data_IF_066675755309
#
_entry.id   IF_066675755309
#
_cell.length_a   1.000
_cell.length_b   1.000
_cell.length_c   1.000
_cell.angle_alpha   90.00
_cell.angle_beta   90.00
_cell.angle_gamma   90.00
#
_symmetry.space_group_name_H-M   'P 1'
#
loop_
_entity.id
_entity.type
_entity.pdbx_description
1 polymer ?
#
# COMPACT_ATOMS: atom_id res chain seq x y z
N UNK A 1 -17.60 -21.37 0.75
CA UNK A 1 -18.93 -22.02 -0.34
C UNK A 1 -19.81 -22.44 0.24
N UNK A 2 -21.23 -21.92 -0.21
CA UNK A 2 -22.35 -22.96 0.44
C UNK A 2 -23.00 -23.95 -0.97
N UNK A 3 -22.48 -25.32 -0.61
CA UNK A 3 -22.82 -26.05 -1.69
C UNK A 3 -24.18 -26.22 -2.63
N UNK A 4 -25.53 -25.96 -0.96
CA UNK A 4 -26.76 -25.34 -0.66
C UNK A 4 -27.59 -24.51 -1.80
N UNK A 5 -26.35 -22.84 -1.82
CA UNK A 5 -26.62 -22.70 -2.60
C UNK A 5 -26.67 -22.23 -3.79
N UNK A 6 -25.41 -22.87 -4.52
CA UNK A 6 -25.26 -22.88 -5.91
C UNK A 6 -25.71 -24.22 -6.25
N UNK A 7 -26.72 -25.01 -5.88
CA UNK A 7 -27.42 -26.00 -6.19
C UNK A 7 -28.47 -25.47 -6.75
N UNK A 8 -29.24 -24.33 -5.86
CA UNK A 8 -30.45 -23.82 -5.95
C UNK A 8 -30.20 -22.73 -7.20
N UNK A 9 -28.97 -21.97 -7.39
CA UNK A 9 -28.95 -21.29 -8.45
C UNK A 9 -29.08 -22.13 -10.01
N UNK A 10 -28.52 -23.32 -9.78
CA UNK A 10 -28.88 -24.13 -10.98
C UNK A 10 -30.01 -24.27 -11.40
N UNK A 11 -30.66 -24.81 -10.82
CA UNK A 11 -32.39 -25.01 -10.86
C UNK A 11 -32.92 -23.73 -10.90
N UNK A 12 -32.75 -22.57 -11.21
CA UNK A 12 -33.24 -21.13 -11.52
C UNK A 12 -33.06 -21.61 -12.92
N UNK A 13 -34.20 -21.53 -13.83
CA UNK A 13 -34.71 -21.67 -15.06
C UNK A 13 -35.27 -20.34 -15.53
N UNK A 14 -34.89 -20.04 -17.28
CA UNK A 14 -35.30 -18.63 -18.07
C UNK A 14 -34.42 -17.49 -17.62
N UNK A 15 -33.32 -17.64 -16.43
CA UNK A 15 -32.72 -16.52 -16.63
C UNK A 15 -31.70 -16.43 -18.36
N UNK A 16 -30.77 -14.84 -18.41
CA UNK A 16 -30.16 -15.08 -19.49
C UNK A 16 -28.39 -15.49 -18.94
N UNK A 17 -27.71 -16.02 -19.84
CA UNK A 17 -26.37 -16.66 -19.07
C UNK A 17 -25.36 -15.68 -18.50
N UNK A 18 -25.53 -14.57 -18.94
CA UNK A 18 -24.79 -13.37 -17.75
C UNK A 18 -25.31 -13.46 -16.31
N UNK A 19 -26.67 -13.24 -16.43
CA UNK A 19 -27.64 -13.02 -14.95
C UNK A 19 -27.23 -13.93 -14.06
N UNK A 20 -27.08 -15.61 -14.95
CA UNK A 20 -27.37 -17.29 -13.94
C UNK A 20 -25.58 -17.06 -13.66
N UNK A 21 -24.64 -16.72 -14.31
CA UNK A 21 -23.47 -16.10 -14.02
C UNK A 21 -23.58 -15.78 -12.51
N UNK A 22 -23.93 -13.84 -12.40
CA UNK A 22 -23.55 -13.74 -11.87
C UNK A 22 -24.44 -14.05 -10.25
N UNK A 23 -25.64 -14.52 -10.51
CA UNK A 23 -26.35 -15.48 -9.32
C UNK A 23 -25.77 -16.71 -8.93
N UNK A 24 -24.85 -17.18 -9.18
CA UNK A 24 -24.24 -18.47 -9.11
C UNK A 24 -23.07 -17.94 -8.57
N UNK A 25 -21.95 -16.28 -8.71
CA UNK A 25 -21.22 -16.25 -8.02
C UNK A 25 -21.58 -15.51 -6.36
N UNK A 26 -22.68 -15.19 -6.27
CA UNK A 26 -23.38 -14.46 -5.08
C UNK A 26 -23.69 -16.05 -4.21
N UNK A 27 -24.29 -16.90 -4.95
CA UNK A 27 -24.03 -18.23 -4.36
C UNK A 27 -23.23 -18.75 -3.68
N UNK A 28 -22.08 -18.76 -4.20
CA UNK A 28 -20.63 -18.84 -4.32
C UNK A 28 -20.44 -18.51 -2.86
N UNK A 29 -20.57 -16.86 -2.60
CA UNK A 29 -19.95 -16.61 -1.36
C UNK A 29 -21.06 -16.59 -0.36
N UNK A 30 -22.11 -16.86 -0.72
CA UNK A 30 -23.43 -16.77 0.31
C UNK A 30 -22.83 -17.80 1.59
N UNK A 31 -22.86 -17.23 2.99
CA UNK A 31 -22.76 -18.03 4.24
C UNK A 31 -23.94 -17.99 5.42
N UNK A 32 -24.02 -19.06 5.60
CA UNK A 32 -25.79 -19.57 5.98
C UNK A 32 -26.03 -18.37 7.59
N UNK A 33 -24.69 -18.30 8.25
CA UNK A 33 -24.92 -17.12 9.50
C UNK A 33 -24.60 -16.05 9.66
N UNK A 34 -23.93 -15.37 8.52
CA UNK A 34 -23.86 -13.99 7.70
C UNK A 34 -24.30 -13.46 7.04
N UNK A 35 -24.42 -14.29 5.54
CA UNK A 35 -25.16 -14.01 4.32
C UNK A 35 -24.31 -13.44 3.59
N UNK A 36 -24.74 -12.69 2.43
CA UNK A 36 -24.12 -12.44 1.64
C UNK A 36 -23.84 -10.97 0.99
N UNK A 37 -22.07 -10.55 1.68
CA UNK A 37 -21.76 -9.38 1.39
C UNK A 37 -20.63 -8.88 0.43
N UNK A 38 -20.55 -9.41 -0.61
CA UNK A 38 -19.53 -9.22 -2.07
C UNK A 38 -19.35 -7.37 -2.13
N UNK A 39 -18.12 -7.38 -2.23
CA UNK A 39 -18.03 -5.78 -3.02
C UNK A 39 -18.52 -5.57 -4.27
N UNK A 40 -19.37 -4.65 -4.98
CA UNK A 40 -19.31 -4.43 -6.39
C UNK A 40 -18.14 -4.82 -7.46
N UNK A 41 -17.09 -4.00 -7.18
CA UNK A 41 -16.25 -3.98 -7.61
C UNK A 41 -15.33 -5.75 -7.99
N UNK A 42 -15.41 -6.47 -7.14
CA UNK A 42 -15.23 -8.00 -6.54
C UNK A 42 -15.65 -8.97 -7.05
N UNK A 43 -17.28 -8.45 -7.45
CA UNK A 43 -18.26 -9.67 -7.90
C UNK A 43 -17.93 -8.96 -9.63
N UNK A 44 -17.90 -7.98 -10.10
CA UNK A 44 -17.80 -7.71 -11.09
C UNK A 44 -16.60 -8.32 -11.91
N UNK A 45 -15.25 -8.06 -11.25
CA UNK A 45 -14.38 -8.79 -11.48
C UNK A 45 -14.28 -10.49 -11.76
N UNK A 46 -14.88 -11.37 -10.95
CA UNK A 46 -15.01 -12.68 -10.50
C UNK A 46 -16.08 -13.34 -12.21
N UNK A 47 -17.14 -12.11 -12.18
CA UNK A 47 -18.00 -12.44 -13.68
C UNK A 47 -17.53 -11.84 -14.68
N UNK A 48 -16.57 -11.33 -15.06
CA UNK A 48 -15.77 -10.67 -16.28
C UNK A 48 -16.56 -9.72 -16.50
N UNK A 49 -17.22 -8.76 -16.05
CA UNK A 49 -18.67 -7.76 -16.63
C UNK A 49 -17.74 -6.46 -16.12
N UNK A 50 -18.39 -5.88 -16.57
CA UNK A 50 -17.98 -4.04 -16.15
C UNK A 50 -19.10 -4.29 -15.53
N UNK A 51 -18.60 -3.20 -14.24
CA UNK A 51 -19.57 -2.96 -12.93
C UNK A 51 -21.29 -1.85 -13.74
N UNK A 52 -21.62 -1.88 -15.10
CA UNK A 52 -22.70 -1.10 -15.40
C UNK A 52 -23.28 -2.24 -15.75
N UNK A 53 -22.52 -3.01 -16.57
CA UNK A 53 -23.25 -4.29 -16.81
C UNK A 53 -23.85 -5.39 -15.65
N UNK A 54 -22.53 -5.97 -14.70
CA UNK A 54 -22.97 -5.98 -13.18
C UNK A 54 -24.73 -5.30 -12.54
N UNK A 55 -24.51 -4.17 -12.43
CA UNK A 55 -25.62 -3.48 -12.27
C UNK A 55 -27.35 -3.64 -12.76
N UNK A 56 -26.79 -3.91 -14.06
CA UNK A 56 -28.08 -4.68 -15.07
C UNK A 56 -28.65 -5.71 -14.65
N UNK A 57 -27.40 -6.32 -14.75
CA UNK A 57 -27.81 -8.07 -14.03
C UNK A 57 -28.74 -8.30 -12.85
N UNK A 58 -27.70 -7.40 -11.75
CA UNK A 58 -28.76 -7.51 -10.09
C UNK A 58 -29.75 -6.51 -10.67
N UNK A 59 -30.59 -5.56 -11.11
CA UNK A 59 -31.07 -5.00 -11.41
C UNK A 59 -32.53 -6.24 -11.91
N UNK A 60 -31.91 -7.01 -12.80
CA UNK A 60 -32.56 -8.26 -13.68
C UNK A 60 -33.23 -9.50 -12.61
N UNK A 61 -32.22 -9.59 -12.14
CA UNK A 61 -31.95 -10.63 -10.45
C UNK A 61 -33.09 -9.92 -9.51
N UNK A 62 -33.23 -8.63 -9.00
CA UNK A 62 -34.72 -8.06 -8.17
C UNK A 62 -35.78 -8.31 -8.99
N UNK A 63 -36.02 -7.92 -10.06
CA UNK A 63 -37.01 -7.85 -10.88
C UNK A 63 -37.84 -9.08 -11.01
N UNK A 64 -37.11 -10.50 -10.87
CA UNK A 64 -37.25 -11.37 -10.74
C UNK A 64 -37.44 -12.54 -9.18
N UNK A 65 -37.50 -11.28 -8.37
CA UNK A 65 -37.79 -11.85 -7.05
C UNK A 65 -36.39 -12.80 -6.58
N UNK A 66 -35.22 -12.92 -7.09
CA UNK A 66 -34.24 -13.95 -6.79
C UNK A 66 -33.56 -13.29 -6.18
N UNK A 67 -33.37 -11.91 -5.65
CA UNK A 67 -32.36 -11.20 -5.13
C UNK A 67 -32.78 -10.07 -4.67
N UNK A 68 -32.03 -9.18 -3.03
CA UNK A 68 -32.90 -8.17 -3.02
C UNK A 68 -31.15 -7.39 -2.38
N UNK A 69 -31.30 -5.65 -2.96
CA UNK A 69 -29.93 -5.61 -2.45
C UNK A 69 -30.45 -4.50 -1.15
N UNK A 70 -29.68 -4.25 0.50
CA UNK A 70 -29.85 -3.68 0.95
C UNK A 70 -28.05 -3.03 1.46
N UNK A 71 -29.02 -1.48 0.65
CA UNK A 71 -27.46 -0.50 1.23
C UNK A 71 -27.82 -0.42 3.18
N UNK A 72 -26.57 -0.36 3.40
CA UNK A 72 -26.41 -0.47 5.02
C UNK A 72 -25.19 0.83 4.94
N UNK A 73 -25.70 1.17 6.07
CA UNK A 73 -24.60 2.43 6.49
C UNK A 73 -24.52 2.42 7.91
N UNK A 74 -23.08 3.07 8.38
CA UNK A 74 -22.86 2.62 9.78
C UNK A 74 -23.27 3.91 10.40
N UNK A 75 -24.30 3.54 11.38
CA UNK A 75 -24.79 4.92 12.15
C UNK A 75 -24.05 5.70 12.55
N UNK A 76 -22.74 5.44 12.98
CA UNK A 76 -21.82 6.47 13.87
C UNK A 76 -20.80 6.57 13.38
N UNK A 77 -20.24 5.99 12.01
CA UNK A 77 -19.44 6.78 11.49
C UNK A 77 -19.72 7.47 9.77
N UNK A 78 -21.10 7.32 9.87
CA UNK A 78 -21.68 7.69 8.70
C UNK A 78 -21.08 7.35 7.36
N UNK A 79 -20.16 6.65 7.20
CA UNK A 79 -19.69 5.34 6.38
C UNK A 79 -20.37 4.60 5.39
N UNK A 80 -20.05 4.34 4.59
CA UNK A 80 -21.53 3.24 3.67
C UNK A 80 -21.07 1.72 4.18
N UNK A 81 -21.36 0.88 4.51
CA UNK A 81 -20.83 -0.39 4.84
C UNK A 81 -20.93 -1.30 3.43
N UNK A 82 -20.50 -2.72 3.60
CA UNK A 82 -20.98 -3.50 2.53
C UNK A 82 -22.29 -3.71 2.14
N UNK A 83 -22.38 -3.66 0.82
CA UNK A 83 -24.00 -3.75 0.42
C UNK A 83 -24.87 -5.58 0.86
N UNK A 84 -25.58 -5.37 1.21
CA UNK A 84 -26.05 -7.10 1.72
C UNK A 84 -27.04 -7.41 0.50
N UNK A 85 -26.77 -8.48 0.24
CA UNK A 85 -27.61 -9.10 -0.97
C UNK A 85 -28.47 -10.38 -0.23
N UNK A 86 -29.77 -10.10 -0.32
CA UNK A 86 -30.44 -11.25 0.23
C UNK A 86 -30.70 -11.95 -0.75
N UNK A 87 -30.98 -13.59 -0.95
CA UNK A 87 -31.26 -14.59 -2.04
C UNK A 87 -32.71 -15.09 -1.56
N UNK A 88 -33.37 -15.06 -2.71
CA UNK A 88 -34.72 -15.48 -2.18
C UNK A 88 -34.66 -17.05 -1.64
N UNK A 89 -33.67 -17.70 -1.21
CA UNK A 89 -33.89 -19.11 -0.36
C UNK A 89 -33.96 -18.88 1.16
N UNK A 90 -33.58 -17.16 1.38
CA UNK A 90 -32.96 -16.77 2.86
C UNK A 90 -34.31 -16.73 3.56
N UNK A 91 -34.35 -17.33 4.83
CA UNK A 91 -35.54 -16.99 6.09
C UNK A 91 -35.79 -15.36 5.84
N UNK A 92 -37.35 -15.19 5.51
CA UNK A 92 -37.61 -13.81 5.61
C UNK A 92 -37.47 -13.48 4.53
N UNK A 93 -36.56 -13.77 3.75
CA UNK A 93 -36.89 -13.13 1.97
C UNK A 93 -38.23 -12.14 1.70
N UNK A 94 -38.24 -11.30 1.37
CA UNK A 94 -39.84 -10.66 0.97
C UNK A 94 -39.90 -10.10 -0.71
N UNK A 95 -40.45 -10.92 -1.42
CA UNK A 95 -40.30 -10.45 -2.57
C UNK A 95 -40.80 -9.12 -2.89
N UNK A 96 -40.21 -8.24 -4.03
CA UNK A 96 -39.99 -6.56 -4.44
C UNK A 96 -41.78 -6.63 -5.02
N UNK A 97 -42.29 -7.99 -5.54
CA UNK A 97 -43.70 -7.78 -5.75
C UNK A 97 -44.96 -7.82 -4.90
N UNK A 98 -44.26 -8.26 -3.34
CA UNK A 98 -44.85 -8.14 -2.38
C UNK A 98 -45.36 -6.76 -1.55
N UNK A 99 -43.91 -6.56 -1.47
CA UNK A 99 -43.75 -5.04 -1.19
C UNK A 99 -43.90 -4.00 -1.65
N UNK A 100 -44.63 -3.64 -2.57
CA UNK A 100 -44.96 -2.67 -3.79
C UNK A 100 -46.70 -3.12 -3.36
N UNK A 101 -47.26 -4.10 -2.75
CA UNK A 101 -48.74 -4.28 -2.71
C UNK A 101 -49.10 -3.82 -1.23
N UNK A 102 -48.33 -4.14 -0.10
CA UNK A 102 -48.60 -3.19 0.86
C UNK A 102 -48.11 -2.10 1.13
N UNK A 103 -47.32 -1.33 0.11
CA UNK A 103 -47.55 0.30 0.28
C UNK A 103 -48.94 1.12 -0.69
N UNK A 104 -49.31 0.19 -1.38
CA UNK A 104 -50.25 0.54 -2.01
C UNK A 104 -52.21 0.28 -1.47
N UNK A 105 -51.61 -0.51 -0.21
CA UNK A 105 -52.80 -1.29 0.62
C UNK A 105 -52.74 0.84 1.55
N UNK A 106 -51.69 1.01 1.98
CA UNK A 106 -51.61 2.04 3.35
C UNK A 106 -52.19 3.13 2.70
N UNK A 107 -52.45 3.50 0.94
CA UNK A 107 -52.01 4.64 0.77
C UNK A 107 -53.92 5.17 -0.06
N UNK A 108 -54.99 5.13 1.06
CA UNK A 108 -56.14 5.03 0.97
C UNK A 108 -56.56 6.65 1.72
N UNK A 109 -56.17 8.02 1.02
CA UNK A 109 -56.40 9.20 1.90
C UNK A 109 -57.49 9.76 2.90
N UNK A 110 -56.85 11.13 3.27
CA UNK A 110 -57.24 12.01 2.61
C UNK A 110 -56.20 13.31 2.68
N UNK A 111 -56.48 14.43 1.74
CA UNK A 111 -54.96 14.82 0.62
C UNK A 111 -54.96 16.43 1.92
N UNK A 112 -53.52 16.82 1.59
CA UNK A 112 -52.91 18.19 1.08
C UNK A 112 -52.36 19.25 2.20
N UNK A 113 -51.62 19.72 2.01
CA UNK A 113 -51.10 20.50 0.78
C UNK A 113 -49.66 20.68 0.22
N UNK A 114 -49.76 20.62 -1.67
CA UNK A 114 -48.62 21.03 -1.54
C UNK A 114 -48.31 22.57 -1.03
N UNK A 115 -46.85 22.94 -0.93
CA UNK A 115 -45.97 23.90 -0.73
C UNK A 115 -45.01 23.82 -2.42
N UNK A 116 -45.50 25.07 -2.62
CA UNK A 116 -44.64 25.37 -4.26
C UNK A 116 -43.76 25.97 -4.02
N UNK A 117 -42.25 25.82 -3.99
CA UNK A 117 -40.88 26.48 -3.92
C UNK A 117 -40.73 26.64 -5.13
N UNK A 118 -40.44 27.45 -5.61
CA UNK A 118 -39.43 27.86 -7.04
C UNK A 118 -38.64 27.94 -6.52
N UNK A 119 -37.25 27.53 -7.75
CA UNK A 119 -36.06 27.02 -7.91
C UNK A 119 -35.35 28.44 -7.32
N UNK A 120 -34.13 28.60 -6.76
CA UNK A 120 -33.09 28.66 -6.35
C UNK A 120 -32.16 28.39 -7.28
N UNK A 121 -31.51 28.86 -7.97
CA UNK A 121 -30.44 29.15 -8.67
C UNK A 121 -28.81 29.18 -7.98
N UNK A 122 -28.72 28.44 -7.26
CA UNK A 122 -27.24 28.16 -6.69
C UNK A 122 -26.67 26.80 -6.86
N UNK A 123 -25.76 26.74 -8.59
CA UNK A 123 -25.04 25.40 -8.61
C UNK A 123 -23.77 25.17 -7.67
N UNK A 124 -23.31 24.13 -7.06
CA UNK A 124 -21.94 24.39 -6.15
C UNK A 124 -21.02 23.86 -7.90
N UNK A 125 -19.94 24.92 -7.88
CA UNK A 125 -19.16 25.23 -8.58
C UNK A 125 -17.74 23.62 -8.62
N UNK A 126 -17.88 22.65 -9.09
CA UNK A 126 -17.04 21.30 -8.76
C UNK A 126 -16.94 21.27 -9.95
N UNK A 127 -15.16 22.24 -10.39
CA UNK A 127 -14.26 22.42 -11.35
C UNK A 127 -14.18 21.02 -11.95
N UNK A 128 -14.34 19.72 -11.40
CA UNK A 128 -14.32 18.45 -12.38
C UNK A 128 -14.81 18.63 -13.42
N UNK A 129 -14.30 17.90 -14.49
CA UNK A 129 -15.32 17.65 -15.69
C UNK A 129 -16.57 16.69 -15.14
N UNK A 130 -17.49 16.32 -15.49
CA UNK A 130 -18.28 15.42 -15.12
C UNK A 130 -17.91 14.13 -16.04
N UNK A 131 -17.67 13.10 -15.18
CA UNK A 131 -17.21 11.55 -15.06
C UNK A 131 -18.62 11.29 -15.88
N UNK A 132 -18.24 10.79 -17.53
CA UNK A 132 -19.49 10.12 -18.15
C UNK A 132 -19.91 8.91 -17.52
N UNK A 133 -21.23 9.22 -16.79
CA UNK A 133 -22.29 8.54 -15.81
C UNK A 133 -23.60 8.16 -16.55
N UNK A 134 -24.15 6.77 -16.45
CA UNK A 134 -25.77 6.77 -17.02
C UNK A 134 -26.26 7.89 -16.09
N UNK A 135 -26.31 8.69 -15.47
CA UNK A 135 -27.00 9.32 -14.65
C UNK A 135 -27.37 10.74 -14.90
N UNK A 136 -26.38 10.77 -15.65
CA UNK A 136 -25.93 12.45 -16.34
C UNK A 136 -27.40 12.43 -18.02
N UNK A 137 -28.26 12.61 -18.62
CA UNK A 137 -28.51 12.25 -19.53
C UNK A 137 -28.18 13.11 -20.92
N UNK A 138 -27.18 13.44 -20.48
CA UNK A 138 -26.11 14.20 -21.62
C UNK A 138 -25.35 13.46 -22.05
N UNK A 139 -24.75 11.96 -21.60
CA UNK A 139 -23.83 11.38 -22.03
C UNK A 139 -24.33 10.11 -22.74
N UNK A 140 -24.08 10.18 -23.98
CA UNK A 140 -24.43 8.99 -24.38
C UNK A 140 -24.03 7.50 -24.38
N UNK A 141 -22.50 7.65 -23.69
CA UNK A 141 -21.21 7.09 -23.86
C UNK A 141 -21.55 6.29 -22.38
N UNK A 142 -21.59 5.21 -21.99
CA UNK A 142 -21.05 4.96 -20.53
C UNK A 142 -19.20 4.18 -20.66
N UNK A 143 -18.84 4.93 -19.61
CA UNK A 143 -17.31 4.44 -19.20
C UNK A 143 -17.70 2.72 -19.00
N UNK A 144 -17.50 2.25 -19.83
CA UNK A 144 -17.06 0.51 -19.76
C UNK A 144 -15.36 0.65 -19.04
N UNK A 145 -15.67 -0.20 -17.61
CA UNK A 145 -14.07 -0.36 -16.96
C UNK A 145 -13.48 -1.66 -17.33
N UNK A 146 -14.00 -2.20 -18.53
CA UNK A 146 -13.37 -2.86 -19.25
C UNK A 146 -13.19 -2.62 -20.84
N UNK A 147 -11.78 -2.37 -21.08
CA UNK A 147 -11.48 -2.10 -22.43
C UNK A 147 -10.65 -3.30 -22.56
N UNK A 148 -11.64 -3.77 -23.79
CA UNK A 148 -11.56 -5.14 -24.40
C UNK A 148 -10.51 -5.31 -25.90
N UNK A 149 -9.90 -3.31 -26.05
CA UNK A 149 -8.96 -3.30 -26.70
C UNK A 149 -7.56 -2.88 -26.36
N UNK A 150 -6.65 -4.19 -26.70
CA UNK A 150 -5.19 -3.84 -26.81
C UNK A 150 -4.61 -2.34 -27.12
N UNK A 151 -4.43 -1.36 -27.53
CA UNK A 151 -4.00 -0.26 -28.19
C UNK A 151 -2.85 -0.68 -29.06
N UNK A 152 -2.44 -0.59 -30.11
CA UNK A 152 -1.39 -0.94 -30.61
C UNK A 152 -0.02 0.22 -29.75
N UNK A 153 0.89 -0.12 -29.27
CA UNK A 153 2.21 0.40 -28.64
C UNK A 153 2.32 1.79 -29.67
N UNK A 154 2.16 2.85 -29.26
CA UNK A 154 2.71 3.99 -29.53
C UNK A 154 4.37 4.30 -29.39
N UNK A 155 5.14 4.23 -30.08
CA UNK A 155 6.50 4.25 -29.86
C UNK A 155 6.83 6.06 -29.74
N UNK A 156 7.40 6.48 -28.47
CA UNK A 156 7.91 8.05 -28.47
C UNK A 156 8.74 8.40 -29.84
N UNK A 157 8.67 8.81 -30.74
CA UNK A 157 9.26 9.42 -31.50
C UNK A 157 10.10 10.86 -30.71
N UNK A 158 11.70 10.56 -30.28
CA UNK A 158 11.98 11.02 -29.81
C UNK A 158 12.97 12.12 -30.77
N UNK A 159 12.08 14.13 -30.92
CA UNK A 159 13.00 14.57 -32.06
C UNK A 159 13.40 16.10 -30.65
N UNK A 160 14.55 15.93 -30.42
CA UNK A 160 15.31 17.13 -29.44
C UNK A 160 15.53 18.41 -30.68
N UNK A 161 15.50 19.16 -31.21
CA UNK A 161 16.27 20.65 -31.61
C UNK A 161 15.46 21.51 -30.88
N UNK A 162 17.03 22.80 -30.88
CA UNK A 162 16.60 23.72 -30.17
C UNK A 162 16.06 25.00 -30.41
N UNK A 163 15.46 25.97 -30.00
CA UNK A 163 15.48 27.08 -29.96
C UNK A 163 15.79 27.99 -28.67
N UNK A 164 16.75 28.85 -29.03
CA UNK A 164 17.35 29.67 -28.21
C UNK A 164 16.20 31.15 -28.47
N UNK A 165 16.45 32.36 -27.46
CA UNK A 165 16.16 33.74 -27.53
C UNK A 165 14.87 33.59 -26.27
N UNK A 166 15.06 34.29 -25.11
CA UNK A 166 15.94 35.43 -25.01
C UNK A 166 15.59 36.16 -23.89
N UNK A 167 16.85 36.50 -23.02
CA UNK A 167 17.49 37.48 -21.73
C UNK A 167 16.38 38.00 -20.72
N UNK A 168 15.81 37.80 -19.67
CA UNK A 168 16.21 39.32 -18.97
C UNK A 168 16.52 38.60 -17.16
N UNK A 169 17.72 39.17 -17.13
CA UNK A 169 18.28 39.98 -15.70
C UNK A 169 18.57 38.95 -14.83
N UNK A 170 19.86 37.89 -14.32
CA UNK A 170 20.30 38.03 -13.51
C UNK A 170 21.19 39.07 -12.80
N UNK A 171 20.73 39.33 -11.45
CA UNK A 171 21.58 39.73 -10.67
C UNK A 171 22.26 38.71 -9.95
N UNK A 172 23.83 38.70 -10.56
CA UNK A 172 25.13 37.61 -9.92
C UNK A 172 25.20 38.07 -7.98
N UNK A 173 24.76 37.49 -6.84
CA UNK A 173 25.43 37.30 -5.81
C UNK A 173 26.46 36.53 -5.49
N UNK A 174 27.73 37.02 -5.19
CA UNK A 174 29.01 36.22 -4.77
C UNK A 174 28.91 34.90 -4.04
N UNK A 175 28.96 33.70 -4.25
CA UNK A 175 29.68 32.76 -3.71
C UNK A 175 29.50 32.93 -2.15
N UNK A 176 28.70 31.96 -1.18
CA UNK A 176 29.04 32.29 0.15
C UNK A 176 27.78 33.06 1.12
N UNK A 177 26.58 33.56 0.27
CA UNK A 177 25.38 34.09 1.03
C UNK A 177 24.16 33.32 0.55
N UNK A 178 23.09 32.18 0.62
CA UNK A 178 22.18 31.75 0.31
C UNK A 178 20.86 33.46 0.64
N UNK A 179 20.05 33.45 -0.69
CA UNK A 179 19.09 34.26 -0.94
C UNK A 179 18.20 34.54 0.55
N UNK A 180 18.00 36.04 1.11
CA UNK A 180 16.41 35.74 2.33
C UNK A 180 15.35 35.15 1.83
N UNK A 181 15.18 35.02 0.67
CA UNK A 181 13.93 34.54 0.08
C UNK A 181 14.13 32.67 -0.04
N UNK A 182 15.64 32.16 0.04
CA UNK A 182 15.72 30.95 -0.06
C UNK A 182 15.41 30.58 1.89
N UNK A 183 15.79 31.07 1.99
CA UNK A 183 16.10 31.04 3.91
C UNK A 183 14.21 31.07 4.27
N UNK A 184 13.59 31.96 3.95
CA UNK A 184 11.77 31.94 4.08
C UNK A 184 11.29 30.77 3.54
N UNK A 185 11.77 30.67 2.28
CA UNK A 185 10.96 29.11 1.92
C UNK A 185 11.77 27.84 2.87
N UNK A 186 12.92 28.39 2.96
CA UNK A 186 13.62 27.08 4.69
C UNK A 186 12.47 27.01 5.74
N UNK A 187 12.11 28.53 6.18
CA UNK A 187 11.62 28.30 7.04
C UNK A 187 10.26 28.15 7.09
N UNK A 188 9.42 28.60 6.21
CA UNK A 188 7.83 28.03 6.13
C UNK A 188 7.86 26.49 6.06
N UNK A 189 8.83 25.89 5.54
CA UNK A 189 8.92 24.51 4.97
C UNK A 189 9.03 23.68 6.82
N UNK A 190 10.23 24.12 7.70
CA UNK A 190 10.74 23.66 9.19
C UNK A 190 9.42 24.06 9.48
N UNK A 191 8.50 25.73 9.32
CA UNK A 191 7.57 25.66 10.51
C UNK A 191 6.18 25.02 10.25
N UNK A 192 5.91 24.41 8.58
CA UNK A 192 4.93 23.64 8.84
C UNK A 192 5.12 22.22 8.79
N UNK A 193 6.05 21.21 9.67
CA UNK A 193 6.25 20.31 10.09
C UNK A 193 6.74 20.38 11.50
N UNK A 194 5.79 21.42 12.17
CA UNK A 194 5.89 21.39 13.87
C UNK A 194 4.12 21.59 14.30
N UNK A 195 4.17 20.57 14.99
CA UNK A 195 2.70 20.34 15.63
C UNK A 195 2.04 21.40 17.03
N UNK A 196 2.67 22.77 16.87
CA UNK A 196 2.09 23.64 17.65
C UNK A 196 2.22 24.90 17.35
N UNK A 197 2.10 24.76 15.81
CA UNK A 197 2.23 25.93 14.81
C UNK A 197 1.46 26.73 15.03
N UNK A 198 -0.14 26.60 15.53
CA UNK A 198 -0.84 27.93 14.84
C UNK A 198 -1.20 28.15 16.74
N UNK A 199 -0.67 27.99 17.37
CA UNK A 199 -0.23 28.64 18.86
C UNK A 199 1.14 29.31 19.06
N UNK A 200 1.47 29.47 18.33
CA UNK A 200 2.77 30.06 18.80
C UNK A 200 2.70 31.75 17.80
N UNK A 201 3.46 32.53 18.56
CA UNK A 201 3.68 34.30 17.98
C UNK A 201 4.41 33.93 17.07
N UNK A 202 3.88 34.19 15.53
CA UNK A 202 4.77 34.60 14.21
C UNK A 202 5.83 35.23 14.68
N UNK A 203 5.70 36.71 15.16
CA UNK A 203 7.11 37.56 14.99
C UNK A 203 8.23 37.11 16.49
N UNK A 204 7.80 35.85 17.11
CA UNK A 204 9.00 35.83 18.13
C UNK A 204 9.23 34.30 17.23
N UNK A 205 9.01 33.59 16.53
CA UNK A 205 9.50 32.21 15.77
C UNK A 205 10.12 33.18 14.78
N UNK A 206 10.22 34.18 14.24
CA UNK A 206 10.61 34.94 13.44
C UNK A 206 12.18 35.11 13.86
N UNK A 207 11.92 35.87 14.95
CA UNK A 207 13.08 36.69 15.33
C UNK A 207 14.10 35.56 16.10
N UNK A 208 13.41 34.11 16.52
CA UNK A 208 14.31 33.27 17.35
C UNK A 208 15.32 32.82 15.76
N UNK A 209 14.36 32.27 14.75
CA UNK A 209 15.35 31.94 13.23
C UNK A 209 15.94 33.02 12.91
N UNK A 210 15.89 33.78 12.96
CA UNK A 210 16.87 34.81 12.41
C UNK A 210 18.35 34.98 13.09
N UNK A 211 17.92 34.79 15.01
CA UNK A 211 19.12 34.84 15.61
C UNK A 211 19.88 33.57 15.44
N UNK A 212 19.67 32.58 14.89
CA UNK A 212 20.47 31.64 14.79
C UNK A 212 21.28 31.39 13.60
N UNK A 213 22.58 30.92 13.64
CA UNK A 213 23.71 30.52 12.53
C UNK A 213 23.08 29.84 11.11
N UNK A 214 23.61 30.25 10.22
CA UNK A 214 23.07 29.27 9.12
C UNK A 214 23.14 27.23 8.87
N UNK A 215 24.68 27.28 9.36
CA UNK A 215 24.53 25.71 10.06
C UNK A 215 23.46 25.66 11.38
N UNK A 216 23.28 26.24 12.16
CA UNK A 216 22.04 25.97 13.04
C UNK A 216 21.01 25.99 12.97
N UNK A 217 20.71 26.35 11.34
CA UNK A 217 18.82 26.96 11.12
C UNK A 217 18.93 25.14 10.30
N UNK A 218 20.13 24.85 9.56
CA UNK A 218 20.16 23.50 8.95
C UNK A 218 19.71 22.30 9.83
N UNK A 219 20.83 22.49 11.11
CA UNK A 219 21.07 21.30 12.05
C UNK A 219 19.34 21.64 12.74
N UNK A 220 18.34 22.89 13.63
CA UNK A 220 17.40 22.56 13.64
C UNK A 220 16.42 22.41 12.95
N UNK A 221 16.35 22.06 11.51
CA UNK A 221 15.33 22.12 10.15
C UNK A 221 15.48 20.32 10.18
N UNK A 222 16.61 20.01 9.72
CA UNK A 222 16.82 18.65 9.61
C UNK A 222 16.45 17.24 11.08
N UNK A 223 16.36 18.02 12.64
CA UNK A 223 15.79 17.40 13.33
C UNK A 223 14.86 17.42 14.33
N UNK A 224 13.93 18.35 13.35
CA UNK A 224 12.36 18.81 13.98
C UNK A 224 11.62 17.34 14.32
N UNK A 225 11.84 16.64 13.23
CA UNK A 225 10.95 15.47 13.04
C UNK A 225 11.23 14.33 14.14
N UNK A 226 12.81 14.31 14.01
CA UNK A 226 13.35 13.66 15.03
C UNK A 226 13.03 13.79 16.49
N UNK A 227 13.06 15.69 17.10
CA UNK A 227 12.58 16.04 18.44
C UNK A 227 11.12 15.75 18.52
N UNK A 228 9.81 15.68 17.87
CA UNK A 228 8.63 15.38 17.76
C UNK A 228 8.30 14.33 18.16
N UNK A 229 9.08 13.10 17.49
CA UNK A 229 8.60 11.80 18.04
C UNK A 229 9.68 11.38 18.60
N UNK A 230 10.42 12.18 19.44
CA UNK A 230 11.27 11.70 20.51
C UNK A 230 10.30 12.19 22.04
N UNK A 231 9.87 13.64 21.75
CA UNK A 231 8.97 14.12 22.58
C UNK A 231 7.43 13.19 22.62
N UNK A 232 7.11 12.57 21.63
CA UNK A 232 5.67 11.69 21.62
C UNK A 232 6.16 10.35 22.04
N UNK A 233 7.27 9.98 21.92
CA UNK A 233 8.18 8.54 22.70
C UNK A 233 7.85 8.42 24.20
N UNK A 234 8.68 9.88 24.62
CA UNK A 234 8.05 10.01 26.34
C UNK A 234 6.82 10.26 26.77
N UNK A 235 5.14 10.26 25.85
CA UNK A 235 4.51 9.82 26.42
C UNK A 235 3.69 11.34 26.55
N UNK A 236 4.81 12.41 25.78
CA UNK A 236 4.39 14.08 26.57
C UNK A 236 3.15 14.26 25.16
N UNK A 237 2.00 14.59 26.11
CA UNK A 237 0.76 15.15 24.57
C UNK A 237 1.24 16.53 24.37
N UNK A 238 1.80 17.40 25.41
CA UNK A 238 2.18 18.62 25.28
C UNK A 238 3.17 19.05 24.54
N UNK A 239 3.99 19.55 23.47
CA UNK A 239 5.22 19.82 22.88
C UNK A 239 5.07 21.50 22.88
N UNK A 240 5.87 21.92 23.07
CA UNK A 240 6.98 22.99 23.69
C UNK A 240 6.90 24.02 22.03
N UNK A 241 5.98 25.69 22.01
CA UNK A 241 6.30 26.44 21.27
C UNK A 241 7.74 26.37 20.37
N UNK A 242 7.01 26.52 19.22
CA UNK A 242 8.23 26.24 18.30
C UNK A 242 9.66 27.74 18.55
N UNK A 243 9.08 28.86 19.00
CA UNK A 243 10.15 29.97 19.10
C UNK A 243 10.73 29.17 20.36
N UNK A 244 10.55 28.56 21.40
CA UNK A 244 11.71 27.93 22.09
C UNK A 244 12.00 26.76 21.69
N UNK A 245 11.61 25.89 21.17
CA UNK A 245 12.26 25.02 20.58
C UNK A 245 14.02 25.78 19.79
N UNK A 246 13.57 26.65 19.12
CA UNK A 246 15.03 27.43 18.18
C UNK A 246 15.45 28.25 19.49
N UNK A 247 15.07 28.95 20.40
CA UNK A 247 15.71 29.90 21.26
C UNK A 247 16.59 28.62 22.31
N UNK A 248 16.19 27.53 22.90
CA UNK A 248 16.49 27.08 23.52
C UNK A 248 17.81 25.93 23.18
N UNK A 249 17.71 25.52 21.82
CA UNK A 249 18.45 24.92 20.92
C UNK A 249 18.25 23.19 21.02
N UNK A 250 16.67 23.15 21.40
CA UNK A 250 16.51 21.88 21.73
C UNK A 250 17.14 20.74 20.96
N UNK A 251 17.27 20.68 19.84
CA UNK A 251 17.57 19.53 19.27
C UNK A 251 19.32 19.42 19.50
N UNK A 252 20.19 19.93 19.94
CA UNK A 252 21.12 19.78 20.79
C UNK A 252 21.37 18.82 21.98
N UNK A 253 19.69 18.98 22.83
CA UNK A 253 19.45 18.00 24.11
C UNK A 253 18.61 16.27 23.89
N UNK A 254 19.33 16.29 22.22
CA UNK A 254 18.34 15.39 22.04
C UNK A 254 19.26 14.03 22.48
N UNK A 255 19.09 12.81 22.37
CA UNK A 255 20.21 11.68 22.20
C UNK A 255 20.20 11.44 21.30
N UNK A 256 21.47 10.82 20.74
CA UNK A 256 22.12 10.44 19.71
C UNK A 256 20.94 9.47 19.56
N UNK A 257 20.30 8.62 19.75
CA UNK A 257 19.91 7.03 19.41
C UNK A 257 18.78 8.36 18.51
N UNK A 258 18.14 9.21 19.13
CA UNK A 258 17.02 9.91 18.66
C UNK A 258 17.14 10.94 17.59
N UNK A 259 18.53 11.64 17.31
CA UNK A 259 19.18 12.87 16.65
C UNK A 259 19.19 11.24 15.15
N UNK A 260 19.13 10.27 15.35
CA UNK A 260 19.82 8.93 14.10
C UNK A 260 18.19 8.72 13.97
N UNK A 261 17.28 8.37 14.84
CA UNK A 261 15.97 8.08 14.69
C UNK A 261 15.42 9.10 14.01
N UNK A 262 15.66 10.29 13.30
CA UNK A 262 14.91 11.57 12.98
C UNK A 262 14.61 11.27 11.26
N UNK A 263 14.88 10.09 10.91
CA UNK A 263 14.88 9.98 9.49
C UNK A 263 13.23 9.62 8.59
N UNK A 264 12.92 10.65 7.53
CA UNK A 264 12.11 10.17 7.50
C UNK A 264 11.25 8.93 7.39
N UNK A 265 10.29 8.55 7.32
CA UNK A 265 9.46 7.78 7.47
C UNK A 265 8.94 7.28 6.38
N UNK A 266 9.05 6.24 5.37
CA UNK A 266 8.79 5.74 4.21
C UNK A 266 7.91 4.67 3.96
N UNK A 267 7.11 4.58 3.25
CA UNK A 267 6.10 3.78 2.86
C UNK A 267 7.06 2.21 1.80
N UNK A 268 7.07 1.63 2.09
CA UNK A 268 7.64 0.69 1.35
C UNK A 268 6.81 -0.23 0.70
N UNK A 269 6.93 -0.21 -0.21
CA UNK A 269 6.03 -0.77 -1.42
C UNK A 269 6.00 -2.45 -1.29
N UNK A 270 4.88 -3.11 -1.32
CA UNK A 270 5.42 -4.89 -1.50
C UNK A 270 5.85 -4.77 -2.41
N UNK A 271 7.22 -5.66 -2.46
CA UNK A 271 7.62 -6.11 -3.75
C UNK A 271 8.96 -5.61 -4.29
N UNK A 272 8.62 -4.27 -3.55
CA UNK A 272 9.03 -2.65 -4.28
C UNK A 272 10.68 -2.86 -3.82
N UNK A 273 11.86 -1.53 -4.49
CA UNK A 273 13.15 -1.58 -4.17
C UNK A 273 13.49 -1.96 -2.86
N UNK A 274 12.63 -0.55 -1.71
CA UNK A 274 12.62 -0.41 -0.87
C UNK A 274 12.31 -1.36 0.16
N UNK A 275 11.82 -2.02 -0.35
CA UNK A 275 10.98 -3.50 0.64
C UNK A 275 11.81 -3.85 1.22
N UNK A 276 12.78 -4.39 -1.14
CA UNK A 276 13.86 -5.52 -0.71
C UNK A 276 14.60 -5.29 -0.30
N UNK A 277 15.12 -3.72 -0.09
CA UNK A 277 16.27 -3.56 0.60
C UNK A 277 16.16 -3.94 2.49
N UNK A 278 15.32 -3.88 2.89
CA UNK A 278 14.36 -3.98 4.25
C UNK A 278 14.87 -5.71 4.45
N UNK A 279 14.19 -6.44 3.25
CA UNK A 279 13.97 -7.92 2.99
C UNK A 279 15.30 -8.16 3.43
N UNK A 280 16.53 -8.26 2.35
CA UNK A 280 17.71 -8.44 2.92
C UNK A 280 18.81 -7.95 3.64
N UNK A 281 18.57 -6.85 4.38
CA UNK A 281 18.69 -6.61 5.44
C UNK A 281 18.62 -7.34 6.52
N UNK A 282 17.11 -7.49 6.93
CA UNK A 282 17.00 -8.61 7.96
C UNK A 282 17.25 -10.13 7.86
N UNK A 283 17.27 -10.30 6.44
CA UNK A 283 18.27 -11.99 6.10
C UNK A 283 19.74 -12.23 6.23
N UNK A 284 20.70 -10.95 6.11
CA UNK A 284 21.76 -11.08 7.12
C UNK A 284 22.18 -10.88 8.11
N UNK A 285 20.84 -10.81 9.24
CA UNK A 285 21.39 -11.12 10.68
C UNK A 285 21.21 -12.55 10.98
N UNK A 286 21.91 -12.58 12.40
CA UNK A 286 21.88 -14.19 12.15
C UNK A 286 19.92 -14.44 12.70
N UNK A 287 20.00 -15.96 12.41
CA UNK A 287 18.78 -16.69 12.57
C UNK A 287 18.39 -16.22 13.68
N UNK A 288 17.10 -16.23 14.72
CA UNK A 288 16.63 -16.34 15.73
C UNK A 288 16.29 -17.45 16.43
N UNK A 289 16.21 -17.79 17.69
CA UNK A 289 15.94 -19.02 18.38
C UNK A 289 14.82 -19.90 17.96
N UNK A 290 14.61 -20.79 16.89
CA UNK A 290 14.17 -21.72 16.79
C UNK A 290 12.76 -22.31 18.18
N UNK A 291 11.98 -22.52 17.99
CA UNK A 291 11.05 -23.83 18.64
C UNK A 291 11.53 -25.30 18.68
N UNK A 292 11.44 -25.72 19.95
CA UNK A 292 11.92 -27.26 20.21
C UNK A 292 11.09 -27.84 18.85
N UNK A 293 11.53 -28.52 18.20
CA UNK A 293 10.78 -29.61 17.31
C UNK A 293 9.83 -30.88 17.87
N UNK A 294 8.71 -30.98 17.08
CA UNK A 294 7.80 -32.39 17.62
C UNK A 294 8.81 -33.43 17.44
N UNK A 295 8.14 -34.74 18.59
CA UNK A 295 9.26 -35.91 18.55
C UNK A 295 9.50 -36.09 17.31
N UNK A 296 8.34 -36.36 16.27
CA UNK A 296 8.70 -37.25 14.66
C UNK A 296 9.94 -36.03 13.83
N UNK A 297 10.10 -34.68 14.26
CA UNK A 297 10.96 -34.24 13.90
C UNK A 297 12.03 -34.64 14.36
N UNK A 298 12.20 -34.83 15.75
CA UNK A 298 13.68 -34.81 16.51
C UNK A 298 14.06 -35.72 15.47
N UNK A 299 13.09 -36.86 15.74
CA UNK A 299 13.78 -38.51 15.09
C UNK A 299 14.38 -38.12 13.85
N UNK A 300 13.71 -37.59 12.70
CA UNK A 300 14.51 -37.02 11.50
C UNK A 300 15.58 -36.08 11.96
N UNK A 301 15.73 -35.31 12.35
CA UNK A 301 16.73 -34.32 12.69
C UNK A 301 18.09 -35.69 13.14
N UNK A 302 18.24 -36.46 14.77
CA UNK A 302 18.99 -37.30 15.29
C UNK A 302 19.18 -38.50 14.32
N UNK A 303 18.34 -39.01 13.40
CA UNK A 303 18.64 -39.72 12.33
C UNK A 303 19.94 -39.47 11.44
N UNK A 304 20.31 -38.28 11.43
CA UNK A 304 21.31 -37.49 10.16
C UNK A 304 21.05 -38.08 8.55
N UNK A 305 21.81 -37.50 7.92
CA UNK A 305 21.94 -37.42 6.50
C UNK A 305 20.98 -36.32 6.13
N UNK A 306 20.77 -36.35 4.78
CA UNK A 306 19.99 -35.47 3.66
C UNK A 306 19.19 -35.08 4.07
N UNK A 307 18.06 -36.22 4.70
CA UNK A 307 16.64 -35.64 5.35
C UNK A 307 16.81 -34.68 6.40
N UNK A 308 17.75 -35.11 7.36
CA UNK A 308 17.75 -33.96 8.57
C UNK A 308 18.72 -32.59 8.17
N UNK A 309 19.38 -32.68 7.12
CA UNK A 309 19.47 -31.57 6.61
C UNK A 309 19.05 -30.96 5.99
N UNK A 310 18.00 -31.28 5.23
CA UNK A 310 16.84 -30.73 4.19
C UNK A 310 15.77 -30.01 5.65
N UNK A 311 15.74 -30.66 6.47
CA UNK A 311 14.68 -30.61 7.70
C UNK A 311 14.95 -29.32 8.55
N UNK A 312 16.54 -29.40 8.59
CA UNK A 312 17.30 -28.26 8.97
C UNK A 312 16.91 -26.89 8.11
N UNK A 313 17.20 -26.85 7.52
CA UNK A 313 17.35 -25.48 6.09
C UNK A 313 15.88 -25.62 5.92
N UNK A 314 14.38 -26.17 5.60
CA UNK A 314 13.05 -26.36 5.99
C UNK A 314 13.10 -25.01 7.48
N UNK A 315 13.12 -25.60 8.20
CA UNK A 315 13.19 -25.12 10.01
C UNK A 315 14.14 -24.00 9.77
N UNK A 316 14.69 -23.43 9.52
CA UNK A 316 15.54 -22.59 9.71
C UNK A 316 14.87 -21.31 8.47
N UNK A 317 14.37 -21.89 7.21
CA UNK A 317 13.02 -20.79 6.58
C UNK A 317 12.11 -20.27 7.16
N UNK A 318 11.77 -21.85 7.98
CA UNK A 318 10.23 -20.82 8.64
C UNK A 318 10.48 -20.52 9.78
N UNK A 319 11.65 -20.90 10.83
CA UNK A 319 11.64 -20.11 11.98
C UNK A 319 12.62 -19.35 12.36
N UNK A 320 13.65 -19.22 11.21
CA UNK A 320 14.93 -18.30 11.97
C UNK A 320 14.37 -16.76 11.09
N UNK A 321 13.65 -16.63 10.51
CA UNK A 321 13.46 -15.15 10.29
C UNK A 321 12.05 -14.76 10.36
N UNK A 322 11.74 -14.25 11.62
CA UNK A 322 10.01 -14.85 11.65
C UNK A 322 9.56 -12.70 10.89
N UNK A 323 10.56 -12.26 11.37
CA UNK A 323 10.08 -10.63 10.62
C UNK A 323 9.72 -10.83 9.57
N UNK A 324 10.50 -11.83 8.44
CA UNK A 324 10.92 -11.40 6.95
C UNK A 324 9.89 -12.42 6.47
N UNK A 325 9.10 -13.26 6.94
CA UNK A 325 8.22 -14.32 7.04
C UNK A 325 7.20 -12.86 7.38
N UNK A 326 6.62 -12.49 8.21
CA UNK A 326 5.72 -11.93 8.59
C UNK A 326 5.70 -10.70 7.70
N UNK A 327 6.39 -9.84 7.29
CA UNK A 327 6.82 -9.35 5.93
C UNK A 327 6.17 -9.78 4.63
N UNK A 328 6.68 -10.67 4.33
CA UNK A 328 5.98 -11.62 3.30
C UNK A 328 4.57 -12.45 3.46
N UNK A 329 4.10 -12.57 4.55
CA UNK A 329 2.73 -12.45 4.79
C UNK A 329 1.20 -11.28 4.63
N UNK A 330 2.21 -10.22 4.72
CA UNK A 330 1.67 -9.03 5.20
C UNK A 330 1.58 -8.59 3.45
N UNK A 331 2.56 -8.32 2.46
CA UNK A 331 2.68 -8.43 1.29
C UNK A 331 1.53 -8.97 0.35
N UNK A 332 1.75 -10.17 0.96
CA UNK A 332 0.60 -11.65 0.33
C UNK A 332 -0.99 -11.25 0.30
N UNK A 333 -0.78 -11.22 1.63
CA UNK A 333 -2.74 -11.09 2.68
C UNK A 333 -3.23 -9.80 2.23
N UNK A 334 -2.55 -8.30 2.19
CA UNK A 334 -2.94 -7.25 2.21
C UNK A 334 -2.63 -6.18 0.86
N UNK A 335 -1.80 -6.95 0.33
CA UNK A 335 -0.46 -5.88 -1.14
C UNK A 335 -0.24 -4.98 0.10
N UNK A 336 0.31 -5.03 1.38
CA UNK A 336 0.51 -4.18 1.82
C UNK A 336 2.15 -3.53 2.14
N UNK A 337 2.63 -2.38 1.98
CA UNK A 337 4.05 -2.29 2.08
C UNK A 337 4.15 -2.26 3.78
N UNK A 338 5.90 -2.09 3.66
CA UNK A 338 5.99 -2.18 4.90
C UNK A 338 6.32 -0.23 5.30
N UNK A 339 5.98 -0.10 6.63
CA UNK A 339 6.20 1.02 7.38
C UNK A 339 7.62 1.25 7.65
N UNK A 340 8.94 2.01 6.78
CA UNK A 340 10.53 1.76 7.41
C UNK A 340 10.91 3.17 7.84
N UNK A 341 11.88 3.04 7.89
CA UNK A 341 12.62 4.19 8.43
C UNK A 341 13.50 4.52 7.25
N UNK A 342 13.65 5.63 6.64
CA UNK A 342 14.22 6.18 6.26
C UNK A 342 15.93 6.27 5.84
N UNK A 343 16.75 4.76 6.87
CA UNK A 343 17.58 4.98 6.98
C UNK A 343 18.24 4.43 5.73
N UNK A 344 17.67 2.97 5.39
CA UNK A 344 18.33 2.19 4.41
C UNK A 344 18.05 2.44 2.84
N UNK A 345 16.78 3.86 2.56
CA UNK A 345 16.58 3.96 1.18
C UNK A 345 17.66 4.31 0.76
N UNK A 346 18.57 5.03 0.40
CA UNK A 346 19.63 4.38 -0.44
C UNK A 346 20.56 3.68 -0.63
N UNK A 347 20.21 2.52 -0.68
CA UNK A 347 20.82 1.07 -0.85
C UNK A 347 19.59 0.68 -1.88
N UNK A 348 18.22 1.29 -2.09
CA UNK A 348 17.57 0.61 -3.54
C UNK A 348 18.17 1.08 -4.81
N UNK A 349 19.33 1.95 -4.81
CA UNK A 349 20.20 1.98 -6.28
C UNK A 349 20.73 0.63 -6.13
N UNK A 350 20.67 -0.36 -6.15
CA UNK A 350 21.48 -1.53 -5.72
C UNK A 350 20.81 -2.92 -5.67
N UNK A 351 19.13 -2.24 -6.12
CA UNK A 351 18.34 -3.70 -6.58
C UNK A 351 17.64 -2.87 -7.82
N UNK A 352 17.48 -4.15 -8.70
CA UNK A 352 16.89 -4.37 -10.71
C UNK A 352 15.86 -5.17 -10.25
N UNK A 353 15.10 -4.70 -11.07
CA UNK A 353 13.39 -5.21 -11.03
C UNK A 353 13.99 -6.66 -11.98
N UNK A 354 13.18 -7.77 -11.59
CA UNK A 354 13.50 -9.14 -12.10
C UNK A 354 11.97 -9.94 -12.26
N UNK A 355 11.82 -10.46 -13.49
CA UNK A 355 11.08 -11.45 -13.43
C UNK A 355 10.49 -12.89 -13.25
N UNK A 356 9.17 -12.60 -12.39
CA UNK A 356 9.08 -14.02 -11.83
C UNK A 356 9.14 -15.51 -12.31
N UNK A 357 9.93 -16.35 -11.98
CA UNK A 357 9.60 -17.50 -13.30
C UNK A 357 11.36 -17.64 -14.17
N UNK A 358 11.50 -16.57 -14.44
CA UNK A 358 12.75 -17.06 -15.22
C UNK A 358 14.19 -17.39 -14.75
N UNK A 359 15.35 -17.64 -15.32
CA UNK A 359 16.41 -18.27 -14.86
C UNK A 359 16.86 -17.17 -13.50
N UNK A 360 16.98 -16.01 -13.45
CA UNK A 360 17.60 -15.42 -12.39
C UNK A 360 16.95 -15.63 -11.58
N UNK A 361 15.57 -15.84 -11.48
CA UNK A 361 14.41 -15.83 -10.49
C UNK A 361 14.22 -17.48 -9.92
N UNK A 362 14.96 -18.20 -10.49
CA UNK A 362 15.66 -19.57 -10.09
C UNK A 362 16.66 -19.79 -9.53
N UNK A 363 17.31 -18.97 -9.50
CA UNK A 363 19.02 -19.10 -9.26
C UNK A 363 18.66 -18.09 -8.05
N UNK A 364 17.94 -17.91 -7.60
CA UNK A 364 17.63 -16.34 -6.44
C UNK A 364 17.10 -17.69 -5.51
N UNK A 365 16.28 -18.13 -5.78
CA UNK A 365 15.21 -19.74 -4.98
C UNK A 365 16.37 -20.66 -4.98
N UNK A 366 16.77 -21.26 -5.76
CA UNK A 366 18.05 -22.11 -4.97
C UNK A 366 19.26 -21.45 -4.05
N UNK A 367 19.70 -20.22 -3.87
CA UNK A 367 20.43 -19.84 -3.48
C UNK A 367 19.83 -19.50 -1.73
N UNK A 368 18.69 -19.31 -1.73
CA UNK A 368 17.64 -19.15 -0.57
C UNK A 368 17.09 -20.78 0.16
N UNK A 369 17.64 -21.47 -1.04
CA UNK A 369 17.18 -22.89 -0.20
C UNK A 369 18.37 -23.37 0.21
N UNK A 370 20.10 -23.19 -0.38
CA UNK A 370 21.30 -22.99 -0.05
C UNK A 370 21.52 -22.46 1.41
N UNK A 371 20.63 -21.55 1.55
CA UNK A 371 20.80 -20.57 3.01
C UNK A 371 20.01 -20.80 3.89
N UNK A 372 18.80 -22.03 3.53
CA UNK A 372 17.73 -21.81 4.45
C UNK A 372 16.84 -20.95 4.23
N UNK A 373 16.79 -19.50 3.77
CA UNK A 373 16.58 -18.43 3.94
C UNK A 373 14.51 -18.45 3.62
N UNK A 374 13.93 -17.83 4.20
CA UNK A 374 12.14 -18.10 3.59
C UNK A 374 12.54 -17.39 2.39
N UNK A 375 11.50 -18.44 1.62
CA UNK A 375 11.34 -17.91 0.00
C UNK A 375 9.83 -17.51 0.20
N UNK A 376 9.24 -16.97 -0.86
CA UNK A 376 8.24 -16.03 -1.42
C UNK A 376 7.27 -17.24 -1.19
N UNK A 377 6.18 -17.31 -1.27
CA UNK A 377 4.73 -17.87 -1.44
C UNK A 377 4.80 -18.54 -3.21
N UNK A 378 3.76 -19.38 -3.47
CA UNK A 378 4.42 -19.78 -4.63
C UNK A 378 3.76 -19.14 -6.25
N UNK A 379 5.14 -19.45 -7.35
CA UNK A 379 5.21 -18.36 -7.99
C UNK A 379 3.91 -17.96 -9.10
N UNK A 380 2.87 -18.02 -8.52
CA UNK A 380 1.59 -18.28 -9.48
C UNK A 380 0.91 -17.02 -8.49
N UNK A 381 1.15 -16.81 -7.63
CA UNK A 381 0.75 -15.93 -6.39
C UNK A 381 1.85 -14.50 -6.22
N UNK A 382 2.66 -14.13 -6.70
CA UNK A 382 3.34 -13.36 -6.82
C UNK A 382 3.09 -12.63 -8.19
N UNK A 383 3.62 -11.26 -8.29
CA UNK A 383 3.45 -10.01 -9.16
C UNK A 383 4.60 -10.89 -10.18
N UNK A 384 4.27 -9.97 -11.54
CA UNK A 384 5.06 -10.62 -12.41
C UNK A 384 6.60 -10.01 -12.42
N UNK A 385 6.99 -9.41 -11.45
CA UNK A 385 8.01 -8.46 -11.29
C UNK A 385 8.28 -8.24 -9.45
N UNK A 386 9.58 -8.73 -9.40
CA UNK A 386 9.83 -8.73 -7.61
C UNK A 386 11.41 -8.08 -8.35
N UNK A 387 11.58 -6.96 -6.89
CA UNK A 387 12.90 -6.41 -7.01
C UNK A 387 13.96 -7.08 -6.30
N UNK A 388 15.36 -7.52 -6.63
CA UNK A 388 16.47 -8.39 -5.63
C UNK A 388 17.56 -7.65 -5.99
N UNK A 389 18.65 -7.79 -5.12
CA UNK A 389 19.70 -7.26 -5.66
C UNK A 389 20.10 -7.31 -7.12
N UNK A 390 20.92 -6.12 -7.16
CA UNK A 390 21.33 -5.90 -9.02
C UNK A 390 22.40 -7.30 -9.16
N UNK A 391 22.94 -7.68 -10.32
CA UNK A 391 23.64 -8.68 -10.84
C UNK A 391 24.79 -7.46 -11.66
N UNK A 392 25.87 -7.93 -11.28
CA UNK A 392 27.24 -7.57 -11.79
C UNK A 392 27.07 -7.86 -13.12
N UNK A 393 28.29 -7.02 -13.90
CA UNK A 393 27.83 -6.85 -15.32
C UNK A 393 29.16 -7.77 -15.95
N UNK A 394 29.79 -8.43 -14.88
CA UNK A 394 30.75 -9.66 -14.89
C UNK A 394 30.25 -11.21 -15.84
N UNK A 395 31.04 -11.77 -16.71
CA UNK A 395 30.40 -13.17 -17.07
C UNK A 395 30.36 -14.19 -15.83
N UNK A 396 29.80 -14.66 -15.70
CA UNK A 396 29.69 -15.52 -14.85
C UNK A 396 29.67 -17.35 -15.45
N UNK A 397 30.35 -18.29 -14.95
CA UNK A 397 30.08 -19.61 -15.49
C UNK A 397 28.69 -20.20 -15.47
N UNK A 398 27.89 -19.28 -14.08
CA UNK A 398 26.22 -20.29 -13.96
C UNK A 398 25.72 -19.13 -13.26
N UNK A 399 24.28 -19.09 -13.37
CA UNK A 399 23.10 -17.83 -13.10
C UNK A 399 23.64 -17.79 -11.57
N UNK A 400 23.89 -18.70 -10.59
CA UNK A 400 23.53 -19.11 -9.16
C UNK A 400 25.10 -18.28 -8.78
N UNK A 401 26.25 -18.37 -9.47
CA UNK A 401 27.27 -17.74 -9.20
C UNK A 401 26.83 -16.21 -9.62
N UNK A 402 26.39 -15.61 -10.77
CA UNK A 402 26.18 -14.24 -10.84
C UNK A 402 25.05 -13.46 -9.60
N UNK A 403 24.12 -14.51 -8.99
CA UNK A 403 23.76 -14.61 -7.63
C UNK A 403 24.18 -14.45 -6.74
N UNK A 404 25.17 -15.20 -6.47
CA UNK A 404 25.70 -15.01 -5.29
C UNK A 404 26.71 -13.70 -5.14
N UNK A 405 27.22 -13.34 -6.56
CA UNK A 405 28.03 -11.76 -6.59
C UNK A 405 27.30 -10.83 -6.57
N UNK A 406 26.10 -10.74 -6.85
CA UNK A 406 24.88 -9.85 -6.72
C UNK A 406 24.87 -9.42 -4.87
N UNK A 407 24.69 -10.71 -4.36
CA UNK A 407 24.38 -10.59 -3.21
C UNK A 407 25.83 -10.50 -2.11
N UNK A 408 26.83 -10.69 -2.42
CA UNK A 408 27.83 -10.36 -1.97
C UNK A 408 28.33 -8.61 -2.20
N UNK A 409 27.84 -8.17 -3.59
CA UNK A 409 28.25 -6.84 -3.44
C UNK A 409 27.01 -6.44 -2.76
N UNK A 410 25.85 -6.66 -2.23
CA UNK A 410 24.98 -5.86 -1.87
C UNK A 410 25.22 -5.87 -0.12
N UNK A 411 26.04 -7.24 0.37
CA UNK A 411 26.43 -7.47 1.24
C UNK A 411 27.55 -6.21 1.81
N UNK A 412 28.40 -6.21 1.37
CA UNK A 412 29.82 -4.89 0.87
C UNK A 412 28.95 -3.83 1.00
N UNK A 413 27.98 -3.25 0.08
CA UNK A 413 27.19 -2.20 0.02
C UNK A 413 26.77 -2.07 1.70
N UNK A 414 25.74 -2.94 1.94
CA UNK A 414 24.98 -2.75 3.69
C UNK A 414 26.09 -2.58 4.32
N UNK A 415 27.08 -3.29 4.46
CA UNK A 415 28.08 -3.12 5.64
C UNK A 415 28.83 -1.89 5.93
N UNK A 416 29.44 -1.41 4.74
CA UNK A 416 29.58 0.45 3.91
C UNK A 416 28.73 1.44 4.74
N UNK A 417 27.35 1.03 4.44
CA UNK A 417 26.22 2.12 5.07
C UNK A 417 25.87 1.53 6.73
N UNK A 418 25.86 0.81 7.01
CA UNK A 418 26.02 0.36 8.48
C UNK A 418 27.41 0.89 9.38
N UNK A 419 28.24 0.75 8.76
CA UNK A 419 29.52 1.08 9.61
C UNK A 419 30.13 -0.34 10.21
N UNK A 420 29.46 -1.44 9.92
CA UNK A 420 29.79 -2.67 10.53
C UNK A 420 31.55 -3.45 10.21
N UNK A 421 32.15 -2.54 8.90
CA UNK A 421 33.11 -2.77 8.48
C UNK A 421 34.47 -2.74 9.36
N UNK A 422 34.49 -1.16 10.33
CA UNK A 422 34.73 -0.43 11.34
C UNK A 422 34.87 -2.02 12.42
N UNK A 423 34.06 -2.35 12.78
CA UNK A 423 34.49 -3.04 13.84
C UNK A 423 35.02 -4.06 13.98
N UNK A 424 34.72 -4.89 12.66
CA UNK A 424 35.75 -6.56 12.48
C UNK A 424 36.96 -6.27 12.18
N UNK A 425 37.67 -5.49 11.41
CA UNK A 425 38.65 -5.28 11.76
C UNK A 425 39.95 -4.98 13.10
N UNK A 426 38.69 -4.05 13.84
CA UNK A 426 39.22 -4.01 15.10
C UNK A 426 39.18 -5.13 16.28
N UNK A 427 38.60 -6.05 15.49
CA UNK A 427 38.30 -7.10 16.36
C UNK A 427 39.74 -8.50 16.07
N UNK A 428 40.12 -7.84 14.82
CA UNK A 428 40.95 -9.14 14.57
C UNK A 428 42.64 -8.63 14.07
N UNK A 429 43.03 -7.27 15.01
CA UNK A 429 44.47 -6.97 15.23
C UNK A 429 44.45 -6.80 16.51
#
# INVERSE_FOLDING_TARGET
>A
MSHEATNWAIKQKGLPPAVKIVLWHLCDRFNPDFGCFPKQKTLALDCEISRASLNRHLNELEERDLLQREKRWDEESRQQTSTRYSLAFEEGFVPMSKALSVEKEAAKTPEKPVSQIEPTPEKPVSQKQPIPCLKNGQSRVSNCDTNLVREPVREPVNERACASGNLEKKNSTPIGKLSGEAWQKRFKKALHGWPTVVGDSWPEVEKAWFALNEAEREQASSLISAYVNHCKGLGRTKICAFSKYLKEKRWEQLPETAKCNGGSVEVAKAYGKVWGVYRFADLLKPPNSMPKPPATIEGILNGGGEQAEAEKLRRLAIYGWPRVVDMHNHAFRRGGGLTVKGKLVPLASEFLQIRVGNDIWQAWKQLHGERGWPWFAPDRDLPDWVYMPKLLAEEFPSMLEAVRAALASFEDAYARFTGERATAQEAAE
#
